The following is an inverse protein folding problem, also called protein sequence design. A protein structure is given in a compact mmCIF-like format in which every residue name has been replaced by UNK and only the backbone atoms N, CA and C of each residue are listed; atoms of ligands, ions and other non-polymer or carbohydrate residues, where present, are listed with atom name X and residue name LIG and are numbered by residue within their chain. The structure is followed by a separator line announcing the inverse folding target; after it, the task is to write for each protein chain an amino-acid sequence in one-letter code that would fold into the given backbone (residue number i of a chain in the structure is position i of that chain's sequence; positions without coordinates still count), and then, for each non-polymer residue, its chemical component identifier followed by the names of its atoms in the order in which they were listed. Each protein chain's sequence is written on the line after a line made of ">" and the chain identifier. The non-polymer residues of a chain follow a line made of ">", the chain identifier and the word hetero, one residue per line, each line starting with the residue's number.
data_IF_862680761409
#
_entry.id   IF_862680761409
#
_cell.length_a   1.000
_cell.length_b   1.000
_cell.length_c   1.000
_cell.angle_alpha   90.00
_cell.angle_beta   90.00
_cell.angle_gamma   90.00
#
_symmetry.space_group_name_H-M   'P 1'
#
loop_
_entity.id
_entity.type
_entity.pdbx_description
1 polymer ?
#
# COMPACT_ATOMS: atom_id res chain seq x y z
N UNK A 1 4.95 -94.10 48.91
CA UNK A 1 4.34 -92.88 48.45
C UNK A 1 5.53 -92.18 48.85
N UNK A 2 6.14 -91.06 48.56
CA UNK A 2 6.94 -90.25 49.27
C UNK A 2 6.25 -88.93 50.19
N UNK A 3 6.75 -89.35 51.15
CA UNK A 3 6.33 -87.94 52.12
C UNK A 3 6.79 -87.04 52.04
N UNK A 4 5.98 -85.78 51.96
CA UNK A 4 6.24 -84.89 51.86
C UNK A 4 6.47 -84.21 53.36
N UNK A 5 7.71 -83.84 53.89
CA UNK A 5 8.04 -83.21 55.22
C UNK A 5 7.72 -81.70 54.84
N UNK A 6 7.33 -81.12 55.72
CA UNK A 6 7.31 -79.90 56.28
C UNK A 6 8.66 -78.58 56.10
N UNK A 7 9.48 -79.28 55.66
CA UNK A 7 10.47 -78.82 54.99
C UNK A 7 10.47 -78.87 53.10
N UNK A 8 10.01 -79.50 52.88
CA UNK A 8 9.26 -79.14 51.23
C UNK A 8 8.70 -78.23 51.09
N UNK A 9 7.53 -78.45 51.97
CA UNK A 9 6.34 -77.36 51.88
C UNK A 9 6.95 -75.63 52.03
N UNK A 10 7.79 -75.71 53.28
CA UNK A 10 8.37 -74.72 53.21
C UNK A 10 9.34 -73.80 52.20
N UNK A 11 10.05 -74.58 51.79
CA UNK A 11 10.99 -74.36 50.64
C UNK A 11 9.95 -74.18 48.96
N UNK A 12 9.22 -74.62 48.69
CA UNK A 12 7.68 -74.06 47.95
C UNK A 12 7.29 -73.00 47.70
N UNK A 13 6.70 -72.44 49.46
CA UNK A 13 6.31 -71.29 50.00
C UNK A 13 7.33 -69.96 49.53
N UNK A 14 8.51 -70.50 49.55
CA UNK A 14 9.90 -69.54 49.41
C UNK A 14 9.91 -69.04 48.21
N UNK A 15 10.09 -70.46 47.18
CA UNK A 15 10.00 -69.98 45.79
C UNK A 15 8.99 -69.65 45.49
N UNK A 16 7.37 -69.64 45.58
CA UNK A 16 6.58 -68.93 45.47
C UNK A 16 6.63 -67.29 45.37
N UNK A 17 7.01 -66.97 46.77
CA UNK A 17 7.04 -65.45 47.27
C UNK A 17 8.38 -64.60 46.58
N UNK A 18 9.44 -65.55 46.35
CA UNK A 18 10.43 -64.90 45.52
C UNK A 18 10.18 -64.95 43.77
N UNK A 19 9.46 -66.37 43.39
CA UNK A 19 8.74 -66.12 42.13
C UNK A 19 7.85 -64.39 41.62
N UNK A 20 6.64 -64.18 42.72
CA UNK A 20 6.23 -63.42 42.83
C UNK A 20 6.95 -62.04 43.06
N UNK A 21 7.72 -62.39 43.75
CA UNK A 21 8.73 -60.75 43.93
C UNK A 21 9.78 -60.14 42.32
N UNK A 22 10.15 -61.39 41.77
CA UNK A 22 10.89 -61.21 40.44
C UNK A 22 9.59 -61.24 39.47
N UNK A 23 8.10 -61.54 38.88
CA UNK A 23 7.50 -61.17 38.52
C UNK A 23 7.28 -59.83 38.59
N UNK A 24 6.63 -59.56 39.78
CA UNK A 24 6.32 -57.86 40.17
C UNK A 24 7.36 -57.32 39.57
N UNK A 25 8.65 -57.11 40.20
CA UNK A 25 9.57 -56.60 39.92
C UNK A 25 9.74 -56.44 38.00
N UNK A 26 9.61 -57.45 37.36
CA UNK A 26 9.57 -57.36 35.56
C UNK A 26 9.09 -56.88 35.11
N UNK A 27 7.18 -57.26 35.68
CA UNK A 27 6.06 -56.64 35.50
C UNK A 27 6.44 -54.69 35.60
N UNK A 28 6.95 -54.32 36.53
CA UNK A 28 7.50 -53.46 37.45
C UNK A 28 8.03 -52.26 35.97
N UNK A 29 9.02 -53.41 35.41
CA UNK A 29 10.74 -52.43 34.72
C UNK A 29 9.80 -52.47 33.31
N UNK A 30 8.79 -53.56 32.94
CA UNK A 30 8.27 -53.60 31.56
C UNK A 30 7.58 -52.21 31.18
N UNK A 31 6.55 -52.01 32.31
CA UNK A 31 5.59 -51.19 32.65
C UNK A 31 6.28 -49.64 32.62
N UNK A 32 6.97 -49.30 33.02
CA UNK A 32 8.28 -48.15 32.75
C UNK A 32 8.94 -47.91 31.55
N UNK A 33 9.14 -49.15 31.17
CA UNK A 33 10.02 -49.52 29.68
C UNK A 33 8.65 -48.82 28.78
N UNK A 34 7.83 -49.12 28.36
CA UNK A 34 6.72 -49.00 27.66
C UNK A 34 6.23 -47.54 28.03
N UNK A 35 5.70 -47.07 29.41
CA UNK A 35 5.85 -45.73 29.43
C UNK A 35 6.82 -44.48 29.18
N UNK A 36 7.76 -44.71 29.03
CA UNK A 36 9.62 -43.95 28.82
C UNK A 36 8.87 -44.00 27.59
N UNK A 37 8.76 -45.70 26.77
CA UNK A 37 8.60 -44.95 25.04
C UNK A 37 7.41 -44.62 24.93
N UNK A 38 6.44 -44.41 25.36
CA UNK A 38 5.02 -43.45 25.10
C UNK A 38 5.90 -42.17 25.11
N UNK A 39 6.38 -42.05 25.98
CA UNK A 39 6.29 -40.41 26.68
C UNK A 39 7.31 -39.95 25.05
N UNK A 40 8.32 -41.06 25.41
CA UNK A 40 9.43 -40.90 24.36
C UNK A 40 9.00 -40.38 22.59
N UNK A 41 8.29 -41.01 22.65
CA UNK A 41 7.33 -40.74 21.04
C UNK A 41 6.50 -40.15 20.74
N UNK A 42 5.39 -39.82 21.74
CA UNK A 42 5.05 -38.30 22.10
C UNK A 42 5.63 -36.83 22.32
N UNK A 43 7.00 -36.73 22.98
CA UNK A 43 7.61 -35.77 22.93
C UNK A 43 8.27 -36.07 21.75
N UNK A 44 8.61 -36.81 20.90
CA UNK A 44 9.26 -36.60 19.07
C UNK A 44 8.68 -36.06 18.20
N UNK A 45 7.18 -36.63 18.30
CA UNK A 45 6.04 -35.84 17.40
C UNK A 45 6.19 -34.89 17.92
N UNK A 46 5.71 -34.55 19.17
CA UNK A 46 5.83 -32.97 19.32
C UNK A 46 6.85 -31.84 18.95
N UNK A 47 7.82 -32.35 18.64
CA UNK A 47 9.44 -31.36 18.26
C UNK A 47 9.09 -31.24 16.87
N UNK A 48 8.75 -32.61 16.13
CA UNK A 48 8.59 -33.06 14.89
C UNK A 48 7.64 -31.88 14.46
N UNK A 49 6.52 -32.08 15.07
CA UNK A 49 5.31 -30.96 14.66
C UNK A 49 5.83 -29.20 15.25
N UNK A 50 6.43 -29.26 16.00
CA UNK A 50 6.94 -28.20 16.04
C UNK A 50 7.93 -27.35 15.14
N UNK A 51 8.50 -28.06 15.01
CA UNK A 51 9.68 -28.23 13.51
C UNK A 51 9.07 -27.14 11.82
N UNK A 52 8.47 -28.46 11.95
CA UNK A 52 7.00 -28.30 10.85
C UNK A 52 6.04 -26.83 10.87
N UNK A 53 5.37 -26.45 11.99
CA UNK A 53 5.50 -25.50 12.58
C UNK A 53 6.02 -24.19 12.20
N UNK A 54 7.48 -24.08 12.42
CA UNK A 54 8.04 -23.09 12.72
C UNK A 54 8.65 -22.71 11.00
N UNK A 55 8.33 -23.90 10.51
CA UNK A 55 9.10 -24.26 9.20
C UNK A 55 7.51 -23.30 8.09
N UNK A 56 6.58 -23.27 8.51
CA UNK A 56 5.46 -22.91 7.37
C UNK A 56 5.34 -21.10 8.12
N UNK A 57 5.28 -21.11 9.42
CA UNK A 57 5.43 -19.59 9.62
C UNK A 57 6.57 -19.04 9.01
N UNK A 58 7.73 -19.33 8.64
CA UNK A 58 8.73 -19.20 8.21
C UNK A 58 8.49 -18.68 6.41
N UNK A 59 8.20 -19.82 6.24
CA UNK A 59 7.36 -19.56 4.37
C UNK A 59 6.25 -18.68 4.09
N UNK A 60 5.83 -18.79 5.47
CA UNK A 60 4.01 -17.81 4.94
C UNK A 60 4.64 -16.31 5.33
N UNK A 61 5.71 -15.90 6.05
CA UNK A 61 6.34 -14.56 6.39
C UNK A 61 7.01 -14.39 4.63
N UNK A 62 7.39 -15.22 4.05
CA UNK A 62 8.02 -15.35 2.90
C UNK A 62 7.19 -14.37 1.88
N UNK A 63 6.37 -15.58 2.10
CA UNK A 63 5.07 -15.30 0.73
C UNK A 63 4.04 -13.87 1.15
N UNK A 64 4.20 -13.74 2.35
CA UNK A 64 3.39 -11.88 2.42
C UNK A 64 4.47 -10.75 2.25
N UNK A 65 5.78 -11.37 2.47
CA UNK A 65 6.62 -10.39 1.85
C UNK A 65 6.55 -10.14 0.25
N UNK A 66 6.62 -11.02 -0.23
CA UNK A 66 6.90 -11.38 -1.87
C UNK A 66 5.58 -10.49 -2.70
N UNK A 67 4.15 -10.68 -1.63
CA UNK A 67 2.61 -10.36 -1.89
C UNK A 67 2.86 -8.88 -1.78
N UNK A 68 3.82 -8.10 -0.35
CA UNK A 68 3.84 -6.82 -0.07
C UNK A 68 4.84 -5.93 -1.32
N UNK A 69 5.82 -6.54 -1.59
CA UNK A 69 6.70 -6.42 -2.26
C UNK A 69 5.98 -6.63 -4.09
N UNK A 70 5.18 -6.76 -4.40
CA UNK A 70 4.62 -7.01 -5.73
C UNK A 70 3.53 -6.06 -5.81
N UNK A 71 3.05 -5.63 -4.56
CA UNK A 71 1.37 -4.80 -4.56
C UNK A 71 2.23 -3.49 -4.44
N UNK A 72 3.27 -3.39 -4.17
CA UNK A 72 3.98 -1.92 -4.09
C UNK A 72 4.57 -1.83 -5.18
N UNK A 73 4.87 -2.76 -5.88
CA UNK A 73 6.01 -2.42 -7.42
C UNK A 73 4.64 -2.30 -8.61
N UNK A 74 3.63 -3.05 -8.51
CA UNK A 74 2.04 -2.32 -9.22
C UNK A 74 1.91 -1.19 -9.02
N UNK A 75 1.54 -0.61 -7.64
CA UNK A 75 1.03 0.75 -7.40
C UNK A 75 1.78 1.49 -7.72
N UNK A 76 3.42 1.67 -7.56
CA UNK A 76 4.11 2.41 -8.23
C UNK A 76 4.08 2.53 -9.80
N UNK A 77 4.42 1.58 -10.69
CA UNK A 77 4.00 1.62 -11.81
C UNK A 77 2.60 2.26 -11.73
N UNK A 78 1.64 2.34 -10.84
CA UNK A 78 0.16 2.37 -11.52
C UNK A 78 0.41 4.31 -11.90
N UNK A 79 1.09 4.55 -10.67
CA UNK A 79 1.47 6.17 -10.44
C UNK A 79 2.11 6.63 -11.32
N UNK A 80 3.52 5.92 -12.00
CA UNK A 80 4.33 6.53 -12.95
C UNK A 80 3.04 6.56 -14.02
N UNK A 81 2.34 5.94 -14.39
CA UNK A 81 1.58 5.20 -15.62
C UNK A 81 0.74 7.14 -15.38
N UNK A 82 -0.06 7.24 -14.33
CA UNK A 82 -1.00 8.65 -14.43
C UNK A 82 0.15 9.50 -14.38
N UNK A 83 1.75 9.82 -14.01
CA UNK A 83 1.90 11.06 -13.93
C UNK A 83 2.58 11.20 -15.13
N UNK A 84 2.89 10.11 -16.59
CA UNK A 84 3.16 9.94 -17.77
C UNK A 84 1.82 10.77 -18.39
N UNK A 85 0.57 10.15 -18.22
CA UNK A 85 -0.71 10.23 -18.55
C UNK A 85 -1.23 12.22 -18.43
N UNK A 86 -0.57 12.76 -16.87
CA UNK A 86 -0.90 14.38 -16.91
C UNK A 86 0.23 14.69 -18.08
N UNK A 87 1.61 14.37 -17.96
CA UNK A 87 2.43 15.05 -18.54
C UNK A 87 2.07 15.11 -20.07
N UNK A 88 1.72 13.85 -20.70
CA UNK A 88 1.10 13.77 -22.38
C UNK A 88 -0.03 14.84 -22.48
N UNK A 89 -0.80 14.93 -21.44
CA UNK A 89 -1.80 15.81 -21.50
C UNK A 89 -1.33 17.42 -21.62
N UNK A 90 -0.34 17.75 -20.70
CA UNK A 90 0.26 18.75 -20.37
C UNK A 90 0.90 19.08 -21.99
N UNK A 91 1.89 18.45 -22.75
CA UNK A 91 2.32 18.60 -23.52
C UNK A 91 1.43 18.81 -24.79
N UNK A 92 0.29 17.91 -24.76
CA UNK A 92 -0.42 18.03 -25.77
C UNK A 92 -1.62 19.77 -26.01
N UNK A 93 -2.11 19.95 -24.51
CA UNK A 93 -2.43 21.40 -24.64
C UNK A 93 -1.53 22.68 -25.05
N UNK A 94 -0.01 22.42 -24.42
CA UNK A 94 0.94 23.28 -24.90
C UNK A 94 0.92 23.31 -26.64
N UNK A 95 0.89 21.82 -27.10
CA UNK A 95 0.93 21.94 -28.58
C UNK A 95 -0.16 22.86 -29.14
N UNK A 96 -1.79 22.49 -28.91
CA UNK A 96 -2.78 23.43 -29.12
C UNK A 96 -2.60 24.56 -29.19
N UNK A 97 -1.87 25.40 -27.96
CA UNK A 97 -1.49 26.98 -28.03
C UNK A 97 -0.50 27.00 -28.54
N UNK A 98 0.15 26.70 -29.20
CA UNK A 98 1.59 27.27 -30.07
C UNK A 98 0.35 26.75 -31.54
N UNK A 99 -0.23 25.89 -31.85
CA UNK A 99 -0.99 26.24 -32.93
C UNK A 99 -2.18 27.21 -33.19
N UNK A 100 -2.04 27.43 -32.20
CA UNK A 100 -3.23 28.78 -32.62
C UNK A 100 -2.88 30.26 -32.35
N UNK A 101 -1.56 30.29 -31.73
CA UNK A 101 -0.51 31.61 -31.94
C UNK A 101 0.07 31.01 -33.62
N UNK A 102 0.05 29.85 -34.38
CA UNK A 102 0.95 29.79 -36.06
C UNK A 102 -0.63 30.58 -36.33
N UNK A 103 -1.80 29.99 -36.53
CA UNK A 103 -2.69 30.02 -37.02
C UNK A 103 -3.00 31.92 -37.15
N UNK A 104 -2.93 32.17 -35.79
CA UNK A 104 -3.49 33.88 -35.70
C UNK A 104 -1.93 34.55 -36.60
N UNK A 105 -1.23 34.58 -36.07
CA UNK A 105 -0.19 35.33 -37.02
C UNK A 105 -0.01 35.00 -38.89
N UNK A 106 -0.69 33.41 -38.82
CA UNK A 106 -1.08 33.43 -40.89
C UNK A 106 -1.78 34.06 -40.88
N UNK A 107 -2.98 34.15 -39.86
CA UNK A 107 -4.34 35.31 -40.46
C UNK A 107 -3.69 37.05 -40.51
N UNK A 108 -2.68 37.44 -39.48
CA UNK A 108 -2.51 38.74 -39.39
C UNK A 108 -1.07 39.19 -40.91
N UNK A 109 -0.80 37.95 -41.30
CA UNK A 109 0.22 38.09 -41.82
C UNK A 109 -0.35 38.25 -43.57
N UNK A 110 -1.32 37.36 -43.72
CA UNK A 110 -2.71 37.78 -45.22
C UNK A 110 -3.25 39.24 -45.13
N UNK A 111 -3.58 39.09 -44.27
CA UNK A 111 -4.24 40.51 -43.88
C UNK A 111 -3.09 41.79 -44.37
N UNK A 112 -1.75 41.46 -44.06
CA UNK A 112 -0.62 42.75 -44.30
C UNK A 112 -0.99 42.69 -45.22
N UNK A 113 -0.26 41.47 -45.93
CA UNK A 113 -0.01 41.18 -47.67
C UNK A 113 -1.44 41.56 -48.10
N UNK A 114 -2.38 41.77 -48.14
CA UNK A 114 -3.45 41.98 -48.98
C UNK A 114 -2.96 43.67 -48.70
N UNK A 115 -3.64 44.45 -47.90
CA UNK A 115 -3.18 45.58 -47.34
C UNK A 115 -1.89 46.14 -48.47
N UNK A 116 -0.59 45.60 -48.55
CA UNK A 116 0.51 45.57 -49.35
C UNK A 116 -0.16 45.55 -50.01
N UNK A 117 -0.62 45.10 -51.11
CA UNK A 117 -0.95 44.73 -52.83
C UNK A 117 -1.94 45.51 -53.04
N UNK A 118 -3.09 45.81 -52.38
CA UNK A 118 -3.83 47.00 -52.79
C UNK A 118 -3.26 48.55 -52.66
N UNK A 119 -2.59 48.69 -51.60
CA UNK A 119 -1.85 50.03 -52.21
C UNK A 119 -0.74 50.07 -53.09
N UNK A 120 -0.25 49.12 -53.37
CA UNK A 120 0.65 48.52 -54.17
C UNK A 120 -0.04 48.98 -55.57
N UNK A 121 -1.30 48.57 -55.88
CA UNK A 121 -2.20 48.77 -57.25
C UNK A 121 -2.53 50.04 -57.27
N UNK A 122 -3.38 50.95 -55.88
CA UNK A 122 -3.73 52.03 -55.69
C UNK A 122 -2.67 53.13 -56.41
N UNK A 123 -1.23 52.93 -56.00
CA UNK A 123 0.10 53.81 -56.13
C UNK A 123 -0.06 53.47 -57.66
N UNK A 124 -0.17 52.66 -58.27
CA UNK A 124 -0.02 52.52 -59.98
C UNK A 124 -1.17 52.83 -60.89
N UNK A 125 -2.16 53.39 -59.99
CA UNK A 125 -3.74 53.81 -60.79
C UNK A 125 -3.41 55.11 -60.57
N UNK A 126 -2.90 56.15 -59.76
CA UNK A 126 -3.00 57.13 -58.93
C UNK A 126 -1.68 58.09 -59.39
N UNK A 127 -0.94 58.30 -60.46
CA UNK A 127 0.45 58.71 -60.30
C UNK A 127 0.53 60.80 -60.54
N UNK A 128 -0.36 61.31 -60.12
CA UNK A 128 -0.42 63.05 -60.22
C UNK A 128 -0.56 63.36 -58.74
N UNK A 129 -0.26 62.48 -57.63
CA UNK A 129 -0.41 63.16 -55.96
C UNK A 129 0.44 63.01 -55.51
N UNK A 130 1.53 63.69 -55.01
CA UNK A 130 3.35 63.24 -54.73
C UNK A 130 3.04 62.86 -53.42
N UNK A 131 2.34 63.62 -52.70
CA UNK A 131 2.38 63.34 -51.18
C UNK A 131 1.59 62.31 -50.72
N UNK A 132 0.19 61.77 -51.18
CA UNK A 132 -0.43 60.69 -51.34
C UNK A 132 0.61 59.33 -51.26
N UNK A 133 1.44 59.83 -52.72
CA UNK A 133 1.85 58.34 -52.99
C UNK A 133 3.26 58.48 -51.86
N UNK A 134 3.82 59.46 -51.59
CA UNK A 134 5.00 59.04 -50.38
C UNK A 134 4.52 58.90 -49.25
N UNK A 135 2.99 58.92 -48.55
CA UNK A 135 2.01 58.30 -47.59
C UNK A 135 1.65 57.23 -47.68
N UNK A 136 1.59 56.55 -48.63
CA UNK A 136 1.46 55.12 -49.27
C UNK A 136 2.82 54.26 -49.90
N UNK A 137 3.63 54.64 -49.83
CA UNK A 137 5.17 54.12 -49.99
C UNK A 137 6.13 53.95 -48.93
N UNK A 138 5.60 55.02 -47.83
CA UNK A 138 6.07 54.93 -46.31
C UNK A 138 5.38 53.98 -45.44
N UNK A 139 3.76 53.35 -45.71
CA UNK A 139 3.43 51.93 -45.27
C UNK A 139 3.22 51.24 -45.92
N UNK A 140 4.10 51.35 -47.02
CA UNK A 140 4.36 49.84 -47.48
C UNK A 140 5.84 49.37 -47.60
N UNK A 141 6.52 50.58 -47.09
CA UNK A 141 8.13 49.98 -46.32
C UNK A 141 7.85 49.67 -44.57
N UNK A 142 6.81 50.24 -44.17
CA UNK A 142 6.56 49.65 -42.67
C UNK A 142 5.64 47.93 -42.96
N UNK A 143 5.23 47.80 -43.81
CA UNK A 143 4.86 46.67 -43.74
C UNK A 143 5.70 45.80 -44.33
N UNK A 144 6.33 45.68 -45.43
CA UNK A 144 7.42 44.94 -46.01
C UNK A 144 8.25 44.50 -44.31
N UNK A 145 8.95 45.55 -43.49
CA UNK A 145 9.75 45.16 -42.39
C UNK A 145 8.48 44.39 -41.38
N UNK A 146 7.60 44.90 -41.11
CA UNK A 146 6.65 43.60 -40.16
C UNK A 146 6.96 42.06 -40.85
N UNK A 147 7.03 42.16 -42.08
CA UNK A 147 6.51 40.22 -43.03
C UNK A 147 7.99 40.05 -43.16
N UNK A 148 9.30 41.11 -42.74
CA UNK A 148 10.54 40.42 -43.04
C UNK A 148 10.71 40.20 -41.19
N UNK A 149 10.41 40.63 -40.41
CA UNK A 149 10.33 40.36 -39.27
C UNK A 149 9.29 38.91 -38.57
N UNK A 150 7.94 38.90 -39.37
CA UNK A 150 7.73 37.79 -39.09
C UNK A 150 8.54 36.15 -39.86
N UNK A 151 9.11 36.66 -40.96
CA UNK A 151 9.41 35.58 -41.66
C UNK A 151 10.95 34.74 -40.84
N UNK A 152 11.59 36.15 -39.74
CA UNK A 152 12.47 35.65 -39.10
C UNK A 152 12.22 35.22 -37.86
N UNK A 153 10.54 35.19 -37.35
CA UNK A 153 9.84 34.64 -36.05
C UNK A 153 9.36 33.25 -36.16
N UNK A 154 8.40 33.00 -37.66
CA UNK A 154 8.38 31.47 -38.04
C UNK A 154 9.01 30.60 -37.41
N UNK A 155 10.16 30.54 -38.71
CA UNK A 155 11.09 28.94 -38.59
C UNK A 155 11.34 28.82 -36.98
N UNK A 156 11.74 29.53 -35.91
CA UNK A 156 12.50 29.26 -34.77
C UNK A 156 10.89 28.48 -34.13
N UNK A 157 10.05 29.03 -34.12
CA UNK A 157 8.37 28.68 -33.94
C UNK A 157 8.11 27.25 -34.21
N UNK A 158 8.52 27.16 -35.48
CA UNK A 158 8.31 25.80 -36.12
C UNK A 158 8.96 24.99 -35.63
N UNK A 159 10.31 25.34 -35.44
CA UNK A 159 11.34 24.15 -34.69
C UNK A 159 10.90 23.90 -33.53
N UNK A 160 10.71 24.93 -32.32
CA UNK A 160 10.45 24.50 -30.95
C UNK A 160 9.25 23.55 -30.67
N UNK A 161 8.18 23.88 -31.93
CA UNK A 161 6.73 23.08 -32.58
C UNK A 161 7.20 21.85 -32.64
N UNK A 162 7.92 21.51 -33.61
CA UNK A 162 8.48 20.04 -34.13
C UNK A 162 9.49 19.36 -32.77
N UNK A 163 10.35 20.22 -31.94
CA UNK A 163 10.55 19.74 -30.37
C UNK A 163 9.86 19.29 -30.24
N UNK A 164 9.04 19.56 -29.20
CA UNK A 164 7.40 19.51 -28.51
C UNK A 164 6.87 18.47 -28.40
N UNK A 165 6.33 18.56 -30.02
CA UNK A 165 5.75 17.34 -31.04
C UNK A 165 6.25 15.93 -30.79
N UNK A 166 7.64 15.86 -30.92
CA UNK A 166 8.75 14.96 -30.80
C UNK A 166 8.98 14.45 -29.73
N UNK A 167 8.97 15.61 -28.36
CA UNK A 167 8.71 15.06 -26.47
C UNK A 167 7.33 14.54 -26.16
N UNK A 168 6.83 15.00 -26.96
CA UNK A 168 4.76 14.24 -27.13
C UNK A 168 5.41 13.06 -26.96
N UNK A 169 5.34 12.57 -28.48
CA UNK A 169 5.30 11.39 -28.80
C UNK A 169 6.07 10.26 -27.68
N UNK A 170 7.38 10.97 -27.19
CA UNK A 170 8.14 9.86 -26.55
C UNK A 170 7.51 9.91 -25.08
N UNK A 171 7.40 10.66 -24.48
CA UNK A 171 6.39 10.47 -23.94
C UNK A 171 4.68 9.62 -24.05
N UNK A 172 4.19 9.04 -25.10
CA UNK A 172 3.14 8.71 -25.00
C UNK A 172 3.77 7.20 -25.66
N UNK A 173 5.12 7.05 -25.94
CA UNK A 173 5.42 5.72 -26.37
C UNK A 173 5.85 5.21 -25.37
N UNK A 174 6.55 6.08 -23.83
CA UNK A 174 6.84 5.61 -22.97
C UNK A 174 5.47 5.01 -21.64
N UNK A 175 4.85 5.79 -21.87
CA UNK A 175 3.59 5.41 -21.83
C UNK A 175 2.79 4.00 -21.75
N UNK A 176 3.08 3.76 -23.30
CA UNK A 176 2.83 2.36 -23.48
C UNK A 176 3.29 1.48 -23.23
N UNK A 177 4.62 1.36 -23.24
CA UNK A 177 5.60 0.69 -22.56
C UNK A 177 5.06 0.20 -21.30
N UNK A 178 5.24 1.75 -20.12
CA UNK A 178 4.57 1.00 -19.13
C UNK A 178 3.36 0.24 -18.32
N UNK A 179 2.22 0.73 -19.34
CA UNK A 179 0.81 0.06 -19.34
C UNK A 179 1.00 -1.19 -19.82
N UNK A 180 1.87 -1.86 -21.12
CA UNK A 180 2.33 -2.96 -21.27
C UNK A 180 3.55 -3.71 -20.01
N UNK A 181 3.50 -3.12 -19.23
CA UNK A 181 4.30 -3.66 -18.11
C UNK A 181 3.34 -3.90 -17.01
N UNK A 182 2.65 -2.89 -16.77
CA UNK A 182 1.52 -3.41 -16.10
C UNK A 182 0.73 -4.62 -16.29
N UNK A 183 0.40 -4.64 -17.47
CA UNK A 183 -0.04 -6.28 -18.01
C UNK A 183 0.29 -7.52 -18.09
N UNK A 184 1.69 -7.12 -17.98
CA UNK A 184 2.34 -8.65 -18.19
C UNK A 184 2.40 -8.90 -16.18
N UNK A 185 2.66 -7.76 -15.44
CA UNK A 185 2.94 -7.90 -13.92
C UNK A 185 1.83 -8.42 -13.54
N UNK A 186 0.26 -7.86 -14.40
CA UNK A 186 -1.06 -8.61 -13.71
C UNK A 186 -1.06 -9.90 -14.15
N UNK A 187 -0.45 -10.29 -15.43
CA UNK A 187 -0.99 -11.84 -16.08
C UNK A 187 0.12 -12.54 -15.26
N UNK A 188 1.56 -12.20 -14.73
CA UNK A 188 2.42 -12.97 -14.30
C UNK A 188 1.88 -13.41 -12.90
N UNK A 189 0.90 -12.63 -12.44
CA UNK A 189 0.29 -12.46 -11.06
C UNK A 189 -1.10 -13.63 -11.16
N UNK A 190 -1.23 -13.79 -12.21
CA UNK A 190 -2.35 -14.13 -12.63
C UNK A 190 -2.47 -15.97 -12.38
N UNK A 191 -0.85 -15.99 -13.49
CA UNK A 191 -0.38 -17.28 -13.78
C UNK A 191 0.14 -18.01 -12.42
N UNK A 192 0.55 -17.21 -11.79
CA UNK A 192 1.30 -17.55 -10.35
C UNK A 192 0.45 -17.09 -9.34
N UNK A 193 -0.93 -18.13 -9.38
CA UNK A 193 -2.20 -17.90 -7.99
C UNK A 193 -1.11 -18.29 -7.14
N UNK A 194 -0.69 -18.25 -5.75
CA UNK A 194 -0.17 -18.85 -4.93
C UNK A 194 -0.73 -19.99 -4.40
N UNK A 195 -0.54 -21.58 -5.17
CA UNK A 195 -1.47 -22.50 -4.47
C UNK A 195 -1.07 -23.09 -4.00
N UNK A 196 -1.64 -23.15 -2.98
CA UNK A 196 -1.72 -23.73 -1.57
C UNK A 196 -2.16 -25.05 -2.04
N UNK A 197 -1.02 -25.41 -1.70
CA UNK A 197 -1.22 -27.45 -1.73
C UNK A 197 -1.97 -27.69 -0.92
N UNK A 198 -2.56 -29.19 -0.81
CA UNK A 198 -3.77 -29.02 0.39
C UNK A 198 -2.86 -30.18 1.26
N UNK A 199 -2.93 -29.96 2.10
CA UNK A 199 -2.88 -30.92 3.03
C UNK A 199 -2.40 -32.73 2.59
N UNK A 200 -1.83 -33.18 2.39
CA UNK A 200 -2.03 -34.57 1.24
C UNK A 200 -2.91 -35.84 2.83
N UNK A 201 -2.44 -35.42 3.83
CA UNK A 201 -2.97 -36.80 4.79
C UNK A 201 -3.45 -35.54 6.15
N UNK A 202 -4.96 -35.47 6.09
CA UNK A 202 -5.75 -34.87 6.80
C UNK A 202 -5.57 -35.76 8.31
N UNK A 203 -5.63 -36.80 8.33
CA UNK A 203 -5.52 -37.87 9.48
C UNK A 203 -4.43 -37.90 10.64
N UNK A 204 -3.15 -36.98 10.18
CA UNK A 204 -1.99 -36.94 11.00
C UNK A 204 -2.07 -35.38 11.79
N UNK A 205 -3.36 -35.50 11.35
CA UNK A 205 -3.84 -34.03 12.17
C UNK A 205 -4.63 -33.92 13.97
N UNK A 206 -4.54 -35.16 14.17
CA UNK A 206 -5.23 -35.52 15.20
C UNK A 206 -5.16 -34.09 16.77
N UNK A 207 -6.53 -33.72 16.39
CA UNK A 207 -6.85 -33.14 17.96
C UNK A 207 -5.99 -31.97 18.47
N UNK A 208 -6.44 -30.92 18.10
CA UNK A 208 -6.89 -29.68 19.17
C UNK A 208 -5.64 -28.70 19.70
N UNK A 209 -4.92 -28.25 19.09
CA UNK A 209 -4.33 -26.88 19.47
C UNK A 209 -4.52 -25.74 18.11
N UNK A 210 -5.68 -25.00 18.28
CA UNK A 210 -5.52 -23.75 17.84
C UNK A 210 -4.29 -23.03 17.18
N UNK A 211 -4.10 -22.84 16.15
CA UNK A 211 -2.61 -22.32 15.84
C UNK A 211 -2.58 -20.82 15.73
N UNK A 212 -2.17 -20.62 17.16
CA UNK A 212 -2.54 -18.89 16.95
C UNK A 212 -1.08 -18.22 16.67
N UNK A 213 -1.46 -17.35 15.22
CA UNK A 213 -0.89 -16.70 15.21
C UNK A 213 -0.36 -15.65 16.15
N UNK A 214 0.19 -15.82 17.06
CA UNK A 214 0.99 -15.23 18.24
C UNK A 214 2.47 -14.98 18.78
N UNK A 215 2.67 -14.24 18.26
CA UNK A 215 4.56 -14.06 18.53
C UNK A 215 4.42 -13.67 20.10
N UNK A 216 5.20 -14.44 20.88
CA UNK A 216 5.80 -14.17 22.21
C UNK A 216 4.87 -14.75 23.15
N UNK A 217 5.71 -15.37 24.37
CA UNK A 217 6.79 -15.58 24.81
C UNK A 217 7.09 -17.19 25.87
N UNK A 218 7.99 -17.45 25.89
CA UNK A 218 8.10 -18.26 27.19
C UNK A 218 7.80 -17.76 28.81
N UNK A 219 7.10 -18.85 29.44
CA UNK A 219 7.26 -19.50 30.49
C UNK A 219 8.01 -18.11 31.71
N UNK A 220 7.34 -17.78 32.46
CA UNK A 220 7.55 -17.82 34.08
C UNK A 220 6.30 -17.49 35.14
N UNK A 221 6.19 -18.25 35.60
CA UNK A 221 4.90 -18.91 36.59
C UNK A 221 5.48 -18.23 38.06
N UNK A 222 4.89 -17.38 38.76
CA UNK A 222 4.79 -17.24 39.89
C UNK A 222 2.98 -16.60 40.37
N UNK A 223 2.40 -17.52 41.13
CA UNK A 223 1.38 -17.13 41.91
C UNK A 223 1.54 -15.40 42.67
N UNK A 224 0.61 -14.59 42.86
CA UNK A 224 -0.44 -14.68 44.56
C UNK A 224 -1.66 -14.04 43.74
N UNK A 225 -2.93 -13.40 44.34
CA UNK A 225 -4.39 -13.37 44.09
C UNK A 225 -4.74 -11.92 44.25
N UNK A 226 -5.90 -12.11 43.55
CA UNK A 226 -6.82 -11.36 43.68
C UNK A 226 -7.05 -10.17 44.83
N UNK A 227 -6.72 -8.78 44.59
CA UNK A 227 -7.14 -8.04 45.70
C UNK A 227 -6.94 -6.56 44.99
N UNK A 228 -7.87 -5.59 44.94
CA UNK A 228 -8.56 -4.35 44.90
C UNK A 228 -7.25 -3.32 45.36
N UNK A 229 -6.86 -2.37 44.38
CA UNK A 229 -6.75 -0.81 44.81
C UNK A 229 -6.18 0.03 43.86
N UNK A 230 -7.20 0.85 43.40
CA UNK A 230 -6.96 2.15 43.55
C UNK A 230 -5.92 3.34 43.33
N UNK A 231 -6.18 3.98 42.09
CA UNK A 231 -5.54 5.04 42.07
C UNK A 231 -3.65 5.31 41.85
N UNK A 232 -3.40 6.31 41.30
CA UNK A 232 -3.47 7.27 40.06
C UNK A 232 -2.05 7.92 39.18
N UNK A 233 -2.68 8.24 38.12
CA UNK A 233 -2.64 9.80 37.43
C UNK A 233 -2.88 9.65 36.12
N UNK A 234 -3.58 10.94 35.86
CA UNK A 234 -4.21 11.43 34.69
C UNK A 234 -5.26 10.91 34.06
N UNK A 235 -6.28 10.85 34.76
CA UNK A 235 -7.75 10.78 34.13
C UNK A 235 -8.56 12.18 34.24
N UNK A 236 -8.16 13.29 33.40
CA UNK A 236 -8.73 13.66 32.85
C UNK A 236 -9.10 14.93 31.61
N UNK A 237 -8.85 14.54 30.94
CA UNK A 237 -8.25 15.06 29.67
C UNK A 237 -8.34 14.15 28.53
N UNK A 238 -9.28 13.31 28.55
CA UNK A 238 -9.70 12.41 27.36
C UNK A 238 -11.34 12.80 26.90
N UNK A 239 -11.79 12.91 25.25
CA UNK A 239 -12.48 13.41 24.98
C UNK A 239 -13.07 11.91 24.58
N UNK A 240 -14.51 12.11 24.31
CA UNK A 240 -15.11 11.15 23.62
C UNK A 240 -15.42 11.13 22.34
N UNK A 241 -14.51 11.25 21.60
CA UNK A 241 -14.23 10.94 20.28
C UNK A 241 -15.92 10.54 19.36
N UNK A 242 -16.29 9.43 19.60
CA UNK A 242 -17.86 9.05 19.28
C UNK A 242 -18.71 10.12 18.92
N UNK A 243 -18.17 11.21 19.26
CA UNK A 243 -19.38 12.15 18.62
C UNK A 243 -18.51 12.66 17.59
N UNK A 244 -17.39 12.48 16.87
CA UNK A 244 -18.00 12.96 16.12
C UNK A 244 -18.39 11.64 15.00
N UNK A 245 -19.17 12.13 13.45
CA UNK A 245 -19.90 11.38 13.19
C UNK A 245 -18.94 10.85 11.99
N UNK A 246 -18.86 9.31 11.96
CA UNK A 246 -17.97 8.04 11.54
C UNK A 246 -17.10 7.85 12.74
N UNK A 247 -17.03 7.79 13.74
CA UNK A 247 -16.52 7.34 14.69
C UNK A 247 -16.90 6.78 15.53
N UNK A 248 -16.76 5.28 15.52
CA UNK A 248 -17.54 4.50 16.31
C UNK A 248 -16.62 3.88 17.29
N UNK A 249 -17.18 3.32 18.23
CA UNK A 249 -16.53 2.45 19.64
C UNK A 249 -15.01 2.06 18.91
N UNK A 250 -14.90 1.14 17.90
CA UNK A 250 -13.86 1.10 17.46
C UNK A 250 -12.69 1.22 16.81
N UNK A 251 -13.28 2.74 16.35
CA UNK A 251 -12.42 3.45 15.37
C UNK A 251 -11.93 4.31 16.37
N UNK A 252 -12.98 4.64 17.73
CA UNK A 252 -11.91 5.05 18.46
C UNK A 252 -11.18 4.50 19.40
N UNK A 253 -11.21 3.25 19.87
CA UNK A 253 -10.17 2.24 20.40
C UNK A 253 -8.56 2.28 19.54
N UNK A 254 -8.78 2.45 18.42
CA UNK A 254 -7.61 2.54 17.37
C UNK A 254 -7.29 3.97 17.65
N UNK A 255 -7.92 4.81 17.58
CA UNK A 255 -7.32 7.07 17.65
C UNK A 255 -6.58 6.54 19.08
N UNK A 256 -7.41 5.82 19.88
CA UNK A 256 -7.02 5.51 21.22
C UNK A 256 -5.23 4.91 21.32
N UNK A 257 -5.32 4.29 20.94
CA UNK A 257 -3.95 3.11 20.16
C UNK A 257 -2.71 3.91 20.05
N UNK A 258 -3.34 4.91 18.64
CA UNK A 258 -2.73 5.61 18.14
C UNK A 258 -2.07 6.49 18.77
N UNK A 259 -2.94 7.39 20.16
CA UNK A 259 -1.99 8.18 20.87
C UNK A 259 -2.96 9.32 20.69
N UNK A 260 -4.03 9.41 20.17
CA UNK A 260 -5.32 10.19 19.58
C UNK A 260 -6.52 10.06 20.93
N UNK A 261 -6.28 11.44 21.87
CA UNK A 261 -7.69 10.96 22.86
C UNK A 261 -8.03 12.59 23.39
N UNK A 262 -8.23 12.95 22.16
CA UNK A 262 -8.66 15.16 22.70
C UNK A 262 -8.97 15.36 20.79
N UNK A 263 -10.24 16.07 21.18
CA UNK A 263 -10.57 16.67 19.42
C UNK A 263 -9.86 17.74 19.44
N UNK A 264 -8.43 18.15 19.98
CA UNK A 264 -7.77 19.13 19.69
C UNK A 264 -7.30 18.52 18.67
N UNK A 265 -6.40 17.24 18.90
CA UNK A 265 -5.61 16.39 17.90
C UNK A 265 -5.74 16.27 16.85
N UNK A 266 -7.66 15.75 16.73
CA UNK A 266 -8.29 15.58 15.48
C UNK A 266 -8.25 16.68 14.52
N UNK A 267 -8.74 17.87 15.29
CA UNK A 267 -8.32 19.48 14.28
C UNK A 267 -7.17 19.64 14.28
N UNK A 268 -6.08 19.47 14.32
CA UNK A 268 -4.91 19.50 13.73
C UNK A 268 -4.05 18.46 13.28
N UNK A 269 -4.97 17.55 12.81
CA UNK A 269 -4.14 16.69 12.05
C UNK A 269 -3.82 17.56 11.19
N UNK A 270 -2.34 17.22 10.61
CA UNK A 270 -1.31 17.28 8.87
C UNK A 270 -2.19 16.05 8.07
N UNK A 271 -1.94 16.31 6.79
CA UNK A 271 -1.79 15.45 5.78
C UNK A 271 -1.69 14.21 5.87
N UNK A 272 0.06 14.17 6.76
CA UNK A 272 0.78 13.00 7.35
C UNK A 272 -0.44 11.92 8.51
N UNK A 273 -0.56 12.89 9.12
CA UNK A 273 -1.33 12.09 10.19
C UNK A 273 -2.74 11.38 10.03
N UNK A 274 -3.44 12.15 8.86
CA UNK A 274 -4.39 11.86 8.20
C UNK A 274 -4.59 9.77 7.24
N UNK A 275 -2.94 10.47 6.59
CA UNK A 275 -2.78 8.62 6.24
C UNK A 275 -2.68 7.87 7.06
N UNK A 276 -1.59 8.26 7.91
CA UNK A 276 -1.03 7.22 9.01
C UNK A 276 -2.75 6.77 9.67
N UNK A 277 -3.16 7.59 10.02
CA UNK A 277 -4.76 6.78 10.86
C UNK A 277 -5.44 6.00 9.72
N UNK A 278 -6.01 7.10 8.48
CA UNK A 278 -6.65 6.04 7.09
C UNK A 278 -5.87 5.02 7.15
N UNK A 279 -4.47 4.49 7.30
CA UNK A 279 -3.79 3.19 6.82
C UNK A 279 -4.14 2.35 7.34
N UNK A 280 -4.00 2.50 9.36
CA UNK A 280 -3.99 2.25 10.19
C UNK A 280 -5.87 1.39 10.08
N UNK A 281 -6.68 2.46 9.89
CA UNK A 281 -7.90 1.85 9.79
C UNK A 281 -8.41 1.13 8.18
N UNK A 282 -7.50 0.65 7.54
CA UNK A 282 -7.63 0.19 6.68
C UNK A 282 -8.65 1.15 5.30
N UNK A 283 -8.33 1.77 4.80
CA UNK A 283 -8.24 2.80 3.88
C UNK A 283 -9.67 3.97 4.15
N UNK A 284 -9.63 4.43 5.62
CA UNK A 284 -10.66 5.52 5.72
C UNK A 284 -10.30 7.07 5.17
N UNK A 285 -9.36 7.22 4.42
CA UNK A 285 -9.08 8.54 4.18
C UNK A 285 -10.14 8.79 3.38
N UNK A 286 -10.76 8.46 2.66
CA UNK A 286 -12.14 8.90 1.67
C UNK A 286 -13.03 9.43 2.68
N UNK A 287 -13.29 8.52 4.07
CA UNK A 287 -14.63 8.92 4.68
C UNK A 287 -14.25 10.08 5.88
N UNK A 288 -12.63 10.04 6.04
CA UNK A 288 -11.97 11.65 7.16
C UNK A 288 -12.76 12.88 6.31
N UNK A 289 -12.22 12.92 5.29
CA UNK A 289 -12.53 14.18 4.22
C UNK A 289 -14.33 14.33 4.17
N UNK A 290 -14.91 12.79 3.68
CA UNK A 290 -16.64 12.44 3.24
C UNK A 290 -17.43 13.25 4.62
N UNK A 291 -16.98 12.73 5.68
CA UNK A 291 -17.90 12.85 7.27
C UNK A 291 -16.62 14.23 7.87
N UNK A 292 -15.79 14.99 6.88
CA UNK A 292 -15.56 16.09 7.88
C UNK A 292 -14.70 16.22 9.12
N UNK A 293 -14.04 15.16 9.30
CA UNK A 293 -13.77 14.25 11.09
C UNK A 293 -12.73 15.99 11.25
N UNK A 294 -12.03 16.17 11.07
CA UNK A 294 -11.05 17.36 10.92
C UNK A 294 -11.96 18.55 11.53
N UNK A 295 -13.25 19.14 10.92
CA UNK A 295 -14.17 20.06 11.14
C UNK A 295 -15.21 19.85 11.66
N UNK A 296 -15.32 18.80 12.08
CA UNK A 296 -16.31 18.33 13.42
C UNK A 296 -15.32 18.58 14.56
N UNK A 297 -14.53 17.96 14.79
CA UNK A 297 -13.81 18.05 15.71
C UNK A 297 -12.99 19.22 16.31
N UNK A 298 -12.76 20.43 15.44
CA UNK A 298 -12.48 21.84 15.47
C UNK A 298 -13.96 22.59 15.84
N UNK A 299 -14.82 22.29 16.18
CA UNK A 299 -16.10 22.60 16.18
C UNK A 299 -16.19 22.47 17.83
N UNK A 300 -16.05 20.67 18.16
CA UNK A 300 -16.42 20.16 19.97
C UNK A 300 -15.19 20.53 20.69
N UNK A 301 -13.77 21.14 19.82
CA UNK A 301 -12.68 21.59 20.69
C UNK A 301 -12.75 23.31 21.01
N UNK A 302 -13.98 24.08 19.71
CA UNK A 302 -13.80 25.04 20.43
C UNK A 302 -15.06 25.49 21.24
N UNK A 303 -16.32 24.10 21.19
CA UNK A 303 -17.34 24.34 22.16
C UNK A 303 -16.67 23.84 23.48
N UNK A 304 -15.70 23.13 23.94
CA UNK A 304 -14.61 22.42 25.39
C UNK A 304 -14.14 23.67 25.53
N UNK A 305 -13.88 24.37 24.95
CA UNK A 305 -12.79 25.50 25.10
C UNK A 305 -13.22 26.93 25.60
N UNK A 306 -14.93 26.87 25.61
CA UNK A 306 -15.22 28.23 26.00
C UNK A 306 -16.18 27.63 26.83
N UNK A 307 -16.47 26.55 27.81
CA UNK A 307 -17.18 26.19 29.04
C UNK A 307 -16.12 26.17 29.97
#
# INVERSE_FOLDING_TARGET
>A
MPEFTITHMGLLALALIIGLAIGWAIRGSRAAQEKAAITAGWKERSEAQGEEHHRLVIQNKGLMDQISQSQASSQDAKNRARELSEAVQDASARRDELQREIKDIRSNLEVAVSQRDKLQSDIAAHTGNKAVVQQKDEKIFQLSRELENWNKRLPPLIERYKVRDNEARQCEAELAEARLRIEQLEQAREENPTRIEPVRDPDLLTDGRDASNDPTDSQINREIPSDEVAADHQTTLRDDLKQIKGVGPAIEKTLNEMGVFRFQQIAEMSEYDIDRVAKRLKGFHSRIYRENWIGQAREFYDQNSNT
#
